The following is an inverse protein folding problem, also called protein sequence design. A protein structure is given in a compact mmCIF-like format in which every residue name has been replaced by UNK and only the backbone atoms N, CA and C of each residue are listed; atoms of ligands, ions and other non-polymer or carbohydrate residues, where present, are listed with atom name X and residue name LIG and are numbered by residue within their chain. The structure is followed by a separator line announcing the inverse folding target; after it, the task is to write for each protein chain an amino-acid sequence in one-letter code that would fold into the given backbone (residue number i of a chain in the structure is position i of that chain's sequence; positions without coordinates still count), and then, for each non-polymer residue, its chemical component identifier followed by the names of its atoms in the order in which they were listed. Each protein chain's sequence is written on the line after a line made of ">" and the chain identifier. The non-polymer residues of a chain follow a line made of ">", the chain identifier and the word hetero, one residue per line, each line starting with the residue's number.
data_IF_834907522954
#
_entry.id   IF_834907522954
#
_cell.length_a   1.000
_cell.length_b   1.000
_cell.length_c   1.000
_cell.angle_alpha   90.00
_cell.angle_beta   90.00
_cell.angle_gamma   90.00
#
_symmetry.space_group_name_H-M   'P 1'
#
loop_
_entity.id
_entity.type
_entity.pdbx_description
1 polymer ?
#
# COMPACT_ATOMS: atom_id res chain seq x y z
N UNK A 1 -14.25 -48.62 -17.99
CA UNK A 1 -13.91 -47.65 -16.96
C UNK A 1 -12.94 -47.19 -16.41
N UNK A 2 -12.01 -46.51 -17.56
CA UNK A 2 -10.78 -45.33 -17.40
C UNK A 2 -11.65 -43.81 -17.92
N UNK A 3 -12.50 -44.23 -18.40
CA UNK A 3 -12.82 -42.38 -18.86
C UNK A 3 -13.41 -41.67 -18.04
N UNK A 4 -14.16 -42.59 -17.35
CA UNK A 4 -14.80 -41.79 -16.14
C UNK A 4 -14.84 -40.84 -14.71
N UNK A 5 -13.69 -41.36 -14.84
CA UNK A 5 -11.67 -40.76 -13.41
C UNK A 5 -11.36 -39.75 -14.26
N UNK A 6 -11.22 -39.37 -15.69
CA UNK A 6 -10.45 -38.70 -16.25
C UNK A 6 -11.79 -37.24 -15.57
N UNK A 7 -12.92 -37.37 -15.79
CA UNK A 7 -13.40 -36.11 -15.92
C UNK A 7 -14.07 -35.82 -14.96
N UNK A 8 -13.69 -36.68 -13.66
CA UNK A 8 -13.96 -36.40 -12.41
C UNK A 8 -13.18 -35.35 -11.93
N UNK A 9 -12.02 -35.51 -12.33
CA UNK A 9 -10.74 -35.19 -12.09
C UNK A 9 -10.39 -33.69 -12.43
N UNK A 10 -11.02 -33.29 -13.91
CA UNK A 10 -10.85 -31.80 -14.51
C UNK A 10 -12.47 -31.67 -13.93
N UNK A 11 -13.69 -31.93 -13.40
CA UNK A 11 -14.28 -31.23 -13.14
C UNK A 11 -14.37 -30.54 -11.61
N UNK A 12 -13.49 -31.66 -10.58
CA UNK A 12 -13.15 -30.87 -9.67
C UNK A 12 -12.17 -29.84 -9.43
N UNK A 13 -11.16 -29.79 -10.12
CA UNK A 13 -10.12 -28.35 -10.67
C UNK A 13 -11.47 -27.35 -11.02
N UNK A 14 -12.47 -27.52 -11.85
CA UNK A 14 -13.18 -26.49 -12.61
C UNK A 14 -13.77 -26.19 -11.27
N UNK A 15 -14.30 -26.64 -10.43
CA UNK A 15 -15.40 -26.44 -8.85
C UNK A 15 -14.16 -25.80 -8.59
N UNK A 16 -13.11 -26.58 -8.10
CA UNK A 16 -11.83 -25.55 -6.99
C UNK A 16 -11.56 -24.27 -7.51
N UNK A 17 -11.77 -23.71 -9.24
CA UNK A 17 -11.58 -22.69 -9.76
C UNK A 17 -12.91 -21.97 -9.31
N UNK A 18 -14.01 -22.58 -9.29
CA UNK A 18 -14.98 -21.49 -9.10
C UNK A 18 -15.08 -20.81 -7.56
N UNK A 19 -14.33 -20.94 -6.78
CA UNK A 19 -13.81 -20.24 -5.02
C UNK A 19 -13.20 -19.06 -5.20
N UNK A 20 -13.09 -18.57 -6.70
CA UNK A 20 -13.33 -17.02 -7.05
C UNK A 20 -14.23 -16.22 -5.82
N UNK A 21 -13.62 -15.85 -5.00
CA UNK A 21 -13.63 -15.26 -4.18
C UNK A 21 -15.09 -14.20 -4.11
N UNK A 22 -16.04 -13.99 -4.24
CA UNK A 22 -17.00 -13.33 -3.49
C UNK A 22 -16.25 -12.18 -2.94
N UNK A 23 -15.66 -11.50 -3.36
CA UNK A 23 -14.69 -10.34 -2.48
C UNK A 23 -15.79 -9.19 -2.57
N UNK A 24 -16.20 -9.02 -1.06
CA UNK A 24 -16.87 -7.76 -0.96
C UNK A 24 -16.26 -6.75 -1.10
N UNK A 25 -16.65 -6.01 -2.32
CA UNK A 25 -15.95 -4.75 -2.74
C UNK A 25 -16.53 -3.46 -2.25
N UNK A 26 -15.42 -2.68 -2.04
CA UNK A 26 -16.07 -1.24 -1.38
C UNK A 26 -16.66 -0.61 -2.21
N UNK A 27 -17.82 0.10 -1.96
CA UNK A 27 -18.42 1.33 -3.37
C UNK A 27 -17.62 2.70 -2.56
N UNK A 28 -16.54 2.98 -3.44
CA UNK A 28 -16.13 4.19 -3.38
C UNK A 28 -16.85 5.58 -3.67
N UNK A 29 -17.89 5.21 -4.97
CA UNK A 29 -18.80 6.38 -5.41
C UNK A 29 -19.76 6.82 -4.13
N UNK A 30 -19.88 5.53 -3.57
CA UNK A 30 -21.08 6.31 -2.00
C UNK A 30 -20.47 7.04 -1.28
N UNK A 31 -19.26 7.86 -1.01
CA UNK A 31 -18.21 8.91 -0.63
C UNK A 31 -18.34 9.75 -1.29
N UNK A 32 -18.90 10.77 -0.51
CA UNK A 32 -19.30 12.39 -1.13
C UNK A 32 -17.60 12.80 -1.04
N UNK A 33 -17.04 12.83 -0.24
CA UNK A 33 -15.87 13.97 -0.52
C UNK A 33 -14.86 13.06 -1.33
N UNK A 34 -14.72 11.82 -1.68
CA UNK A 34 -13.66 11.43 -3.04
C UNK A 34 -14.24 11.36 -4.12
N UNK A 35 -16.06 11.29 -3.92
CA UNK A 35 -16.61 12.15 -5.50
C UNK A 35 -16.23 13.19 -6.02
N UNK A 36 -16.29 14.22 -5.23
CA UNK A 36 -15.90 15.39 -5.26
C UNK A 36 -13.97 15.60 -5.85
N UNK A 37 -13.65 14.90 -5.38
CA UNK A 37 -12.35 15.26 -5.77
C UNK A 37 -11.53 14.18 -6.66
N UNK A 38 -12.27 13.25 -7.06
CA UNK A 38 -12.05 12.58 -8.12
C UNK A 38 -12.41 12.28 -9.41
N UNK A 39 -12.29 11.92 -10.53
CA UNK A 39 -12.80 11.70 -11.17
C UNK A 39 -13.11 10.11 -11.17
N UNK A 40 -14.05 9.80 -12.65
CA UNK A 40 -14.17 8.26 -12.66
C UNK A 40 -13.49 7.46 -13.06
N UNK A 41 -12.35 8.03 -13.93
CA UNK A 41 -10.61 7.34 -14.11
C UNK A 41 -10.44 6.75 -13.14
N UNK A 42 -9.79 7.85 -12.10
CA UNK A 42 -8.65 8.00 -10.81
C UNK A 42 -9.49 6.53 -9.60
N UNK A 43 -11.15 7.04 -9.21
CA UNK A 43 -11.71 6.55 -8.48
C UNK A 43 -11.41 4.37 -9.45
N UNK A 44 -11.74 4.26 -10.38
CA UNK A 44 -10.86 2.86 -10.66
C UNK A 44 -9.90 2.48 -10.24
N UNK A 45 -8.85 3.87 -10.43
CA UNK A 45 -7.35 3.81 -9.98
C UNK A 45 -7.29 3.29 -8.62
N UNK A 46 -8.26 4.16 -7.77
CA UNK A 46 -7.85 3.75 -6.37
C UNK A 46 -8.74 2.84 -5.39
N UNK A 47 -9.58 1.98 -6.74
CA UNK A 47 -10.46 0.38 -6.70
C UNK A 47 -9.29 -0.33 -6.52
N UNK A 48 -8.34 -0.66 -8.16
CA UNK A 48 -7.84 -1.15 -8.14
C UNK A 48 -6.67 -1.32 -6.88
N UNK A 49 -5.94 -0.45 -6.30
CA UNK A 49 -5.32 -0.58 -5.42
C UNK A 49 -5.86 -0.76 -4.01
N UNK A 50 -7.19 -0.59 -3.80
CA UNK A 50 -7.60 -1.52 -2.87
C UNK A 50 -7.67 -2.69 -2.75
N UNK A 51 -8.57 -3.62 -4.07
CA UNK A 51 -8.25 -5.09 -4.37
C UNK A 51 -6.94 -5.48 -4.20
N UNK A 52 -6.19 -4.74 -4.53
CA UNK A 52 -4.74 -5.45 -4.83
C UNK A 52 -4.36 -6.08 -3.31
N UNK A 53 -4.55 -4.87 -2.18
CA UNK A 53 -3.98 -4.68 -0.63
C UNK A 53 -5.10 -5.69 0.11
N UNK A 54 -6.35 -5.56 -0.94
CA UNK A 54 -7.35 -6.49 -0.05
C UNK A 54 -7.30 -7.64 -0.46
N UNK A 55 -6.27 -8.38 -1.30
CA UNK A 55 -6.10 -9.90 -1.92
C UNK A 55 -5.01 -10.06 -0.95
N UNK A 56 -4.20 -9.13 -0.63
CA UNK A 56 -2.96 -9.63 -0.33
C UNK A 56 -2.94 -9.95 1.41
N UNK A 57 -3.92 -9.14 1.82
CA UNK A 57 -4.31 -9.07 3.37
C UNK A 57 -5.17 -10.65 3.72
N UNK A 58 -5.88 -10.55 2.78
CA UNK A 58 -7.04 -11.50 2.62
C UNK A 58 -6.82 -12.77 2.84
N UNK A 59 -5.29 -13.46 1.77
CA UNK A 59 -4.51 -14.07 1.71
C UNK A 59 -3.90 -14.40 3.14
N UNK A 60 -2.87 -13.08 3.52
CA UNK A 60 -1.71 -13.30 4.26
C UNK A 60 -2.84 -13.78 5.51
N UNK A 61 -3.98 -13.38 5.69
CA UNK A 61 -4.89 -13.82 7.01
C UNK A 61 -5.60 -14.99 7.31
N UNK A 62 -5.95 -15.65 5.80
CA UNK A 62 -6.93 -16.71 5.50
C UNK A 62 -8.16 -16.14 5.97
N UNK A 63 -8.74 -14.74 5.33
CA UNK A 63 -10.07 -14.21 5.95
C UNK A 63 -10.68 -14.49 4.36
N UNK A 64 -12.01 -14.48 4.80
CA UNK A 64 -13.26 -13.72 3.67
C UNK A 64 -13.28 -12.05 4.25
N UNK A 65 -13.60 -12.12 5.03
CA UNK A 65 -14.11 -10.85 5.31
C UNK A 65 -12.91 -9.33 5.68
N UNK A 66 -13.02 -8.42 4.46
CA UNK A 66 -12.32 -7.61 4.63
C UNK A 66 -11.33 -6.71 5.56
N UNK A 67 -12.62 -6.53 6.89
CA UNK A 67 -12.70 -6.07 7.64
C UNK A 67 -11.97 -6.71 8.85
N UNK A 68 -11.97 -7.79 9.23
CA UNK A 68 -11.23 -8.47 10.16
C UNK A 68 -9.90 -9.34 9.65
N UNK A 69 -9.63 -9.21 7.96
CA UNK A 69 -8.61 -9.46 7.51
C UNK A 69 -7.34 -8.07 8.00
N UNK A 70 -8.17 -6.83 7.62
CA UNK A 70 -6.91 -5.43 7.63
C UNK A 70 -6.92 -5.35 9.67
N UNK A 71 -7.96 -5.63 10.05
CA UNK A 71 -7.67 -6.02 11.78
C UNK A 71 -6.70 -6.86 12.22
N UNK A 72 -6.69 -7.96 11.75
CA UNK A 72 -5.85 -9.10 12.18
C UNK A 72 -4.16 -8.96 11.17
N UNK A 73 -4.35 -8.20 10.17
CA UNK A 73 -3.07 -7.78 9.64
C UNK A 73 -2.28 -6.53 10.83
N UNK A 74 -3.49 -5.55 10.91
CA UNK A 74 -2.60 -4.60 11.72
C UNK A 74 -2.52 -4.56 13.68
N UNK A 75 -2.99 -5.81 13.68
CA UNK A 75 -2.38 -6.44 15.02
C UNK A 75 -0.73 -6.79 15.19
N UNK A 76 -0.72 -7.42 13.63
CA UNK A 76 0.80 -8.20 13.55
C UNK A 76 1.56 -7.17 13.58
N UNK A 77 1.22 -5.69 12.77
CA UNK A 77 2.25 -4.81 12.96
C UNK A 77 2.19 -4.12 14.21
N UNK A 78 1.03 -3.97 15.00
CA UNK A 78 0.95 -3.73 16.14
C UNK A 78 1.46 -4.36 17.44
N UNK A 79 1.91 -5.55 17.40
CA UNK A 79 2.47 -6.61 18.21
C UNK A 79 4.10 -7.00 18.09
N UNK A 80 4.63 -6.61 17.09
CA UNK A 80 5.82 -6.78 16.84
C UNK A 80 6.88 -5.52 16.82
N UNK A 81 7.67 -5.94 17.59
CA UNK A 81 8.95 -5.09 17.58
C UNK A 81 9.89 -4.66 16.48
N UNK A 82 9.81 -5.99 15.02
CA UNK A 82 10.66 -5.91 13.82
C UNK A 82 9.34 -5.18 13.07
N UNK A 83 10.73 -4.91 12.50
CA UNK A 83 9.93 -3.83 11.27
C UNK A 83 9.04 -4.97 9.89
N UNK A 84 8.02 -4.89 9.78
CA UNK A 84 6.92 -5.52 9.12
C UNK A 84 6.94 -5.27 7.94
N UNK A 85 7.86 -5.81 6.47
CA UNK A 85 7.51 -5.32 5.20
C UNK A 85 6.07 -5.96 4.92
N UNK A 86 4.97 -5.34 4.68
CA UNK A 86 3.83 -5.90 4.36
C UNK A 86 3.61 -6.82 2.91
N UNK A 87 4.53 -6.27 1.62
CA UNK A 87 3.95 -6.77 0.65
C UNK A 87 5.59 -7.03 -0.17
N UNK A 88 6.04 -7.89 -1.08
CA UNK A 88 7.02 -8.13 -1.29
C UNK A 88 7.20 -6.85 -2.69
N UNK A 89 8.46 -6.07 -2.50
CA UNK A 89 8.53 -4.59 -3.21
C UNK A 89 8.46 -5.02 -4.56
N UNK A 90 9.47 -5.67 -5.09
CA UNK A 90 8.97 -6.48 -6.29
C UNK A 90 7.93 -6.45 -7.48
N UNK A 91 6.47 -6.92 -6.26
CA UNK A 91 5.55 -7.04 -6.87
C UNK A 91 4.85 -6.30 -6.85
N UNK A 92 4.98 -5.40 -5.67
CA UNK A 92 3.83 -4.08 -5.28
C UNK A 92 4.60 -2.94 -6.22
N UNK A 93 5.81 -3.28 -6.84
CA UNK A 93 6.14 -1.71 -7.62
C UNK A 93 5.95 -2.19 -9.09
N UNK A 94 5.60 -3.39 -9.43
CA UNK A 94 5.16 -3.57 -10.70
C UNK A 94 3.83 -3.38 -10.61
N UNK A 95 3.07 -3.57 -9.72
CA UNK A 95 1.45 -3.74 -9.42
C UNK A 95 1.31 -1.95 -9.91
N UNK A 96 1.95 -1.20 -8.87
CA UNK A 96 1.79 0.12 -9.40
C UNK A 96 1.96 0.90 -10.52
N UNK A 97 3.26 0.73 -11.13
CA UNK A 97 3.48 0.87 -12.13
C UNK A 97 2.68 0.38 -13.71
N UNK A 98 1.61 -1.37 -13.38
CA UNK A 98 0.69 -1.15 -14.10
C UNK A 98 -0.22 -0.34 -14.18
N UNK A 99 -0.48 0.20 -13.09
CA UNK A 99 -1.55 1.54 -13.00
C UNK A 99 -1.46 2.51 -14.57
N UNK A 100 -2.43 3.12 -14.86
CA UNK A 100 -2.60 4.37 -15.31
C UNK A 100 -1.85 5.54 -14.97
N UNK A 101 -0.89 5.86 -16.09
CA UNK A 101 -0.02 7.41 -15.32
C UNK A 101 -0.75 8.04 -14.39
N UNK A 102 -2.83 8.48 -15.03
CA UNK A 102 -3.62 9.26 -14.59
C UNK A 102 -3.69 8.82 -13.00
N UNK A 103 -3.84 7.51 -12.79
CA UNK A 103 -4.08 6.40 -11.98
C UNK A 103 -3.41 6.38 -10.97
N UNK A 104 -2.10 6.17 -11.00
CA UNK A 104 -0.73 6.40 -10.20
C UNK A 104 -0.70 7.41 -9.49
N UNK A 105 -0.01 8.77 -10.58
CA UNK A 105 0.02 9.81 -10.04
C UNK A 105 -0.95 10.87 -9.22
N UNK A 106 -2.48 10.59 -9.07
CA UNK A 106 -3.30 11.13 -8.29
C UNK A 106 -2.80 10.31 -6.98
N UNK A 107 -1.89 9.86 -6.69
CA UNK A 107 -1.59 9.75 -4.69
C UNK A 107 0.23 9.63 -5.06
N UNK A 108 1.18 8.96 -5.88
CA UNK A 108 2.20 8.52 -6.47
C UNK A 108 2.97 9.27 -7.23
N UNK A 109 4.31 8.82 -6.63
CA UNK A 109 5.21 9.20 -7.57
C UNK A 109 6.40 8.31 -7.04
N UNK A 110 7.33 8.10 -8.31
CA UNK A 110 8.67 7.68 -8.04
C UNK A 110 9.33 8.21 -8.01
N UNK A 111 10.61 8.09 -6.94
CA UNK A 111 12.07 9.20 -7.04
C UNK A 111 13.15 7.96 -7.30
N UNK A 112 13.95 8.11 -8.21
CA UNK A 112 14.80 6.92 -8.71
C UNK A 112 16.58 7.49 -8.42
N UNK A 113 16.55 8.95 -8.21
CA UNK A 113 17.61 9.42 -8.18
C UNK A 113 18.44 10.40 -6.86
N UNK A 114 18.85 9.58 -5.60
CA UNK A 114 19.18 9.51 -4.22
C UNK A 114 20.22 9.77 -4.09
N UNK A 115 20.75 11.62 -4.26
CA UNK A 115 21.62 11.95 -3.85
C UNK A 115 22.49 11.59 -2.82
N UNK A 116 22.21 11.52 -1.94
CA UNK A 116 22.65 10.68 -0.92
C UNK A 116 21.70 10.49 0.08
N UNK A 117 21.78 8.90 0.97
CA UNK A 117 22.29 8.17 2.20
C UNK A 117 22.98 8.07 2.76
N UNK A 118 22.70 7.97 4.21
CA UNK A 118 23.48 7.70 4.98
C UNK A 118 22.87 6.50 5.96
N UNK A 119 23.89 5.21 5.95
CA UNK A 119 23.62 4.26 6.78
C UNK A 119 24.50 3.88 7.64
N UNK A 120 24.61 3.94 8.97
CA UNK A 120 25.28 4.24 9.99
C UNK A 120 26.42 5.10 9.50
N UNK A 121 27.69 4.56 9.91
CA UNK A 121 29.33 5.61 9.43
C UNK A 121 29.25 5.53 8.20
N UNK A 122 28.58 5.04 7.00
CA UNK A 122 28.60 5.12 5.61
C UNK A 122 27.70 5.82 4.65
N UNK A 123 28.08 6.90 4.46
CA UNK A 123 27.38 7.99 3.15
C UNK A 123 27.98 6.85 1.45
N UNK A 124 26.45 6.48 1.12
CA UNK A 124 26.24 6.73 -0.23
C UNK A 124 26.03 7.67 -0.90
N UNK A 125 26.12 8.07 -2.08
CA UNK A 125 26.01 8.85 -2.83
C UNK A 125 26.01 8.42 -4.17
N UNK A 126 24.77 9.80 -5.17
CA UNK A 126 24.61 9.25 -6.50
C UNK A 126 24.05 7.95 -6.55
N UNK A 127 23.10 7.71 -5.78
CA UNK A 127 22.47 6.60 -6.13
C UNK A 127 21.32 6.12 -7.15
N UNK A 128 21.33 5.85 -8.52
CA UNK A 128 20.88 5.88 -9.75
C UNK A 128 20.05 4.43 -9.66
N UNK A 129 19.29 4.98 -10.32
CA UNK A 129 18.16 3.49 -10.51
C UNK A 129 17.72 3.06 -8.13
N UNK A 130 18.00 3.81 -7.51
CA UNK A 130 17.33 3.16 -6.35
C UNK A 130 15.77 3.81 -6.29
N UNK A 131 15.28 2.96 -6.55
CA UNK A 131 13.67 3.54 -6.32
C UNK A 131 13.05 3.94 -5.17
N UNK A 132 12.36 4.85 -4.90
CA UNK A 132 11.61 5.17 -3.41
C UNK A 132 10.17 5.11 -4.50
N UNK A 133 8.91 4.71 -3.18
CA UNK A 133 8.18 5.05 -3.19
C UNK A 133 7.33 6.65 -2.71
N UNK A 134 6.65 7.77 -3.10
CA UNK A 134 6.38 8.89 -2.24
C UNK A 134 5.18 9.12 -2.70
N UNK A 135 4.33 9.45 -1.87
CA UNK A 135 2.77 9.83 -1.63
C UNK A 135 3.04 11.19 -2.14
N UNK A 136 2.38 12.07 -2.76
CA UNK A 136 2.64 13.39 -3.12
C UNK A 136 2.19 14.01 -2.50
N UNK A 137 2.81 15.17 -1.83
CA UNK A 137 2.61 16.52 -0.91
C UNK A 137 1.52 17.02 -1.58
N UNK A 138 1.27 17.58 -2.92
CA UNK A 138 0.97 18.21 -3.29
C UNK A 138 -0.21 17.78 -4.44
N UNK A 139 -1.28 16.87 -3.85
CA UNK A 139 -2.09 16.39 -4.73
C UNK A 139 -3.64 16.06 -4.63
N UNK A 140 -4.17 15.30 -5.38
CA UNK A 140 -5.62 14.93 -5.45
C UNK A 140 -6.32 14.38 -4.01
N UNK A 141 -5.18 13.84 -3.62
CA UNK A 141 -5.15 12.94 -2.56
C UNK A 141 -5.17 13.81 -1.00
N UNK A 142 -4.27 14.73 -1.16
CA UNK A 142 -4.29 15.92 -0.30
C UNK A 142 -5.89 16.42 0.46
N UNK A 143 -5.99 16.97 -1.00
CA UNK A 143 -7.47 17.29 -1.52
C UNK A 143 -8.88 16.86 -1.07
N UNK A 144 -8.48 15.18 -0.79
CA UNK A 144 -9.45 14.11 -0.46
C UNK A 144 -9.66 13.89 1.26
N UNK A 145 -8.12 14.29 1.58
CA UNK A 145 -8.21 14.37 3.09
C UNK A 145 -8.90 15.71 3.90
N UNK A 146 -8.64 16.60 3.01
CA UNK A 146 -8.80 18.08 3.51
C UNK A 146 -10.78 17.78 3.48
N UNK A 147 -10.97 17.51 2.36
CA UNK A 147 -12.73 17.09 2.70
C UNK A 147 -13.24 16.21 3.38
N UNK A 148 -12.21 15.14 3.78
CA UNK A 148 -12.89 14.14 4.50
C UNK A 148 -13.05 14.50 5.90
N UNK A 149 -11.71 15.43 6.43
CA UNK A 149 -11.43 16.39 7.45
C UNK A 149 -12.31 16.87 8.10
N UNK A 150 -13.19 17.66 7.26
CA UNK A 150 -14.02 18.35 7.79
C UNK A 150 -15.02 17.72 8.65
N UNK A 151 -15.01 16.68 8.66
CA UNK A 151 -16.08 15.88 9.24
C UNK A 151 -15.15 14.68 10.07
N UNK A 152 -13.94 14.67 9.93
CA UNK A 152 -13.07 13.61 10.87
C UNK A 152 -12.08 13.77 11.12
N UNK A 153 -11.51 14.13 12.55
CA UNK A 153 -10.22 14.33 13.27
C UNK A 153 -8.87 14.12 12.88
N UNK A 154 -9.30 12.70 12.73
CA UNK A 154 -8.57 11.82 12.02
C UNK A 154 -8.03 12.43 11.31
N UNK A 155 -8.55 12.49 9.92
CA UNK A 155 -8.06 12.92 8.86
C UNK A 155 -7.83 13.99 8.16
N UNK A 156 -8.61 15.32 9.30
CA UNK A 156 -7.83 16.35 9.49
C UNK A 156 -6.61 16.65 9.83
N UNK A 157 -6.01 15.86 11.03
CA UNK A 157 -4.75 15.70 11.26
C UNK A 157 -3.72 15.23 10.44
N UNK A 158 -4.09 14.28 9.98
CA UNK A 158 -3.53 13.51 9.18
C UNK A 158 -3.13 14.42 7.83
N UNK A 159 -3.76 15.08 6.93
CA UNK A 159 -3.67 15.74 6.48
C UNK A 159 -2.94 17.27 6.92
N UNK A 160 -3.23 17.65 8.33
CA UNK A 160 -1.98 18.46 8.59
C UNK A 160 -0.60 18.26 9.00
N UNK A 161 -0.25 17.21 8.88
CA UNK A 161 0.84 16.23 9.02
C UNK A 161 1.46 16.57 7.53
N UNK A 162 0.91 16.43 6.76
CA UNK A 162 1.26 16.18 5.20
C UNK A 162 1.78 17.54 4.77
N UNK A 163 1.18 18.46 5.21
CA UNK A 163 0.98 20.41 4.88
C UNK A 163 2.53 20.52 6.04
N UNK A 164 2.97 20.07 7.30
CA UNK A 164 3.77 20.59 7.86
C UNK A 164 5.43 19.54 7.71
N UNK A 165 4.85 18.08 7.26
CA UNK A 165 6.49 17.45 7.32
C UNK A 165 6.33 17.21 5.72
N UNK A 166 5.60 17.14 4.70
CA UNK A 166 5.50 16.82 3.83
C UNK A 166 5.27 14.97 3.63
N UNK A 167 4.67 14.19 4.72
CA UNK A 167 4.90 13.13 4.62
C UNK A 167 4.00 12.61 5.93
N UNK A 168 3.82 11.63 6.30
CA UNK A 168 3.49 10.91 7.61
C UNK A 168 4.23 11.01 8.66
N UNK A 169 3.62 11.38 9.58
CA UNK A 169 5.08 11.38 10.91
C UNK A 169 5.38 9.93 11.12
N UNK A 170 6.34 9.49 12.44
CA UNK A 170 6.71 8.69 12.66
C UNK A 170 5.47 8.18 13.61
N UNK A 171 5.02 9.19 14.59
CA UNK A 171 4.12 8.97 15.90
C UNK A 171 2.92 8.75 14.94
N UNK A 172 2.35 9.40 13.66
CA UNK A 172 0.77 8.46 12.72
C UNK A 172 0.95 7.31 12.53
N UNK A 173 2.23 7.15 11.89
CA UNK A 173 2.88 5.65 11.45
C UNK A 173 2.81 4.86 12.51
N UNK A 174 3.10 4.61 13.80
CA UNK A 174 3.31 4.35 15.04
C UNK A 174 1.78 3.89 15.95
N UNK A 175 0.64 4.94 15.28
CA UNK A 175 -0.28 5.17 15.90
C UNK A 175 -1.52 4.55 15.48
N UNK A 176 -1.25 4.31 13.92
CA UNK A 176 -2.27 3.93 13.41
C UNK A 176 -3.13 2.48 13.12
N UNK A 177 -1.48 1.70 13.09
CA UNK A 177 -1.98 0.48 13.91
C UNK A 177 -1.80 0.25 15.02
N UNK A 178 -1.24 0.35 15.99
CA UNK A 178 -1.59 0.37 17.41
C UNK A 178 -3.13 1.05 17.80
N UNK A 179 -4.24 1.46 16.64
CA UNK A 179 -5.40 2.01 17.40
C UNK A 179 -6.09 1.41 15.82
N UNK A 180 -6.06 -0.02 15.35
CA UNK A 180 -7.21 -0.18 14.25
C UNK A 180 -8.06 -0.20 14.62
N UNK A 181 -8.59 -0.70 16.11
CA UNK A 181 -9.78 -1.25 16.28
C UNK A 181 -10.33 -0.19 16.09
N UNK A 182 -10.44 1.24 16.45
CA UNK A 182 -10.99 2.59 15.94
C UNK A 182 -11.84 2.12 14.49
N UNK A 183 -11.20 1.86 13.58
CA UNK A 183 -11.20 1.84 11.97
C UNK A 183 -12.50 0.70 11.45
N UNK A 184 -13.55 0.95 11.38
CA UNK A 184 -14.28 0.13 10.52
C UNK A 184 -14.31 0.19 9.16
N UNK A 185 -13.39 -0.87 8.47
CA UNK A 185 -12.85 -0.90 6.84
C UNK A 185 -13.74 -1.32 6.43
N UNK A 186 -14.92 -1.63 6.35
CA UNK A 186 -15.97 -1.51 5.40
C UNK A 186 -16.33 0.11 5.17
N UNK A 187 -15.85 0.96 5.95
CA UNK A 187 -15.98 2.16 5.56
C UNK A 187 -14.98 2.72 4.27
N UNK A 188 -15.44 3.53 3.44
CA UNK A 188 -14.53 3.74 1.93
C UNK A 188 -13.29 4.41 2.60
N UNK A 189 -13.44 5.71 3.31
CA UNK A 189 -12.05 6.44 3.74
C UNK A 189 -11.04 5.70 4.31
N UNK A 190 -11.87 4.91 5.32
CA UNK A 190 -10.66 4.21 6.18
C UNK A 190 -10.19 2.58 5.64
N UNK A 191 -10.86 2.19 4.42
CA UNK A 191 -10.01 1.29 3.95
C UNK A 191 -9.01 1.93 3.08
N UNK A 192 -9.59 3.28 2.13
CA UNK A 192 -8.40 3.81 1.28
C UNK A 192 -7.30 4.28 2.05
N UNK A 193 -7.65 4.36 3.15
CA UNK A 193 -6.43 4.86 3.98
C UNK A 193 -5.82 3.72 4.61
N UNK A 194 -6.27 3.03 4.85
CA UNK A 194 -5.41 1.42 5.27
C UNK A 194 -4.81 0.96 3.75
N UNK A 195 -5.38 1.04 2.72
CA UNK A 195 -4.70 0.68 1.67
C UNK A 195 -3.45 1.57 1.41
N UNK A 196 -3.61 3.23 1.39
CA UNK A 196 -2.59 3.97 1.05
C UNK A 196 -1.15 3.57 2.30
N UNK A 197 -1.54 3.37 3.47
CA UNK A 197 -0.97 3.22 4.70
C UNK A 197 0.05 1.87 4.58
N UNK A 198 -0.61 0.84 3.77
CA UNK A 198 -0.18 -0.76 3.99
C UNK A 198 0.84 0.00 2.50
N UNK A 199 0.83 0.51 1.18
CA UNK A 199 1.28 0.47 -0.34
C UNK A 199 2.50 1.54 0.04
N UNK A 200 2.44 2.22 1.04
CA UNK A 200 3.43 3.05 1.29
C UNK A 200 4.76 2.59 2.15
N UNK A 201 4.35 1.59 3.41
CA UNK A 201 5.59 0.74 3.88
C UNK A 201 6.19 0.04 2.78
N UNK A 202 7.52 0.83 2.72
CA UNK A 202 8.72 0.07 1.73
C UNK A 202 9.50 -0.90 2.10
N UNK A 203 10.27 -1.27 1.94
CA UNK A 203 11.74 -1.90 2.72
C UNK A 203 12.15 -0.89 3.54
N UNK A 204 13.21 -1.54 4.06
CA UNK A 204 13.88 -0.39 5.05
C UNK A 204 15.30 0.05 4.09
N UNK A 205 15.84 1.50 4.26
CA UNK A 205 16.62 1.92 3.55
C UNK A 205 17.94 1.20 3.50
N UNK A 206 18.16 0.00 4.93
CA UNK A 206 19.09 -1.08 4.62
C UNK A 206 19.00 -1.85 3.35
N UNK A 207 17.66 -2.70 3.56
CA UNK A 207 17.33 -3.96 2.70
C UNK A 207 17.08 -3.33 0.95
N UNK A 208 16.91 -2.15 1.08
CA UNK A 208 17.10 -1.46 -0.72
C UNK A 208 18.24 -1.56 -0.76
N UNK A 209 18.84 -0.98 -0.20
CA UNK A 209 20.86 -0.97 -0.45
C UNK A 209 21.48 -1.95 -0.44
N UNK A 210 21.07 -2.98 0.36
CA UNK A 210 21.61 -4.18 0.25
C UNK A 210 21.45 -4.83 -1.28
N UNK A 211 20.09 -4.94 -1.11
CA UNK A 211 19.73 -5.31 -2.97
C UNK A 211 20.53 -4.81 -3.52
N UNK A 212 20.71 -3.41 -3.76
CA UNK A 212 20.92 -2.28 -4.88
C UNK A 212 22.97 -2.42 -4.92
N UNK A 213 23.02 -3.15 -4.19
CA UNK A 213 24.48 -2.88 -4.06
C UNK A 213 25.28 -4.53 -4.49
N UNK A 214 24.46 -6.01 -4.07
CA UNK A 214 23.89 -7.05 -5.09
C UNK A 214 24.24 -7.04 -5.97
N UNK A 215 23.40 -6.27 -7.20
CA UNK A 215 23.06 -5.80 -7.96
C UNK A 215 24.01 -5.27 -8.92
N UNK A 216 24.40 -4.24 -8.41
CA UNK A 216 25.59 -3.04 -8.67
C UNK A 216 26.82 -3.42 -8.09
N UNK A 217 27.55 -4.09 -8.64
CA UNK A 217 28.78 -4.72 -7.86
C UNK A 217 30.00 -3.42 -8.47
N UNK A 218 29.35 -2.15 -8.97
CA UNK A 218 30.52 -1.40 -9.40
C UNK A 218 30.27 -0.07 -8.25
N UNK A 219 29.32 0.10 -7.46
CA UNK A 219 28.69 1.07 -6.56
C UNK A 219 30.01 0.90 -5.01
N UNK A 220 31.03 1.68 -5.58
CA UNK A 220 32.24 1.60 -4.20
C UNK A 220 31.63 2.58 -2.85
N UNK A 221 31.37 2.67 -1.86
CA UNK A 221 31.30 3.67 -0.49
C UNK A 221 32.25 4.54 -0.43
N UNK A 222 31.86 5.75 -0.57
CA UNK A 222 33.10 6.39 0.14
C UNK A 222 32.98 6.54 1.59
N UNK A 223 34.26 6.02 2.24
CA UNK A 223 34.39 6.30 3.80
C UNK A 223 34.86 7.24 4.22
N UNK A 224 34.48 7.67 5.32
CA UNK A 224 34.89 8.91 5.66
C UNK A 224 35.11 9.22 7.35
#
# INVERSE_FOLDING_TARGET
>A
MKIMNRYIVILSFLLAASQIYCQKTIDLKSDKSLTKVFNQTEIKGLESMIQYVDNMVLIRKNKTDPNEAYHLFFEEIAQTSEYIVPFEETIKYKFLESLDSIQFSTIWRFEYHINMIRTGDTVYRNLENFQMLDIKPFGKYMNYLEETGKDDPYFQKLREEFDNVGNLSAMTSDWFPKNHLNFDFNIPKNRLWATIYLLRREETIEMKLDRYLKNNKNVLPTMH
#
